data_IF_063775066660
#
_entry.id   IF_063775066660
#
_cell.length_a   1.000
_cell.length_b   1.000
_cell.length_c   1.000
_cell.angle_alpha   90.00
_cell.angle_beta   90.00
_cell.angle_gamma   90.00
#
_symmetry.space_group_name_H-M   'P 1'
#
loop_
_entity.id
_entity.type
_entity.pdbx_description
1 polymer ?
#
# COMPACT_ATOMS: atom_id res chain seq x y z
N UNK A 1 -25.25 -84.07 63.91
CA UNK A 1 -25.02 -84.93 62.23
C UNK A 1 -26.16 -83.99 61.45
N UNK A 2 -25.91 -83.43 60.95
CA UNK A 2 -26.46 -82.47 59.92
C UNK A 2 -25.88 -80.94 59.89
N UNK A 3 -24.77 -80.79 59.01
CA UNK A 3 -24.51 -79.55 58.89
C UNK A 3 -25.35 -78.66 57.54
N UNK A 4 -25.74 -77.74 58.16
CA UNK A 4 -26.81 -76.80 56.92
C UNK A 4 -25.99 -75.99 56.29
N UNK A 5 -25.34 -75.99 54.99
CA UNK A 5 -24.98 -74.88 54.10
C UNK A 5 -25.31 -73.58 53.64
N UNK A 6 -25.34 -72.54 54.27
CA UNK A 6 -25.82 -71.65 53.84
C UNK A 6 -25.18 -70.85 52.56
N UNK A 7 -25.80 -70.87 51.97
CA UNK A 7 -25.20 -70.41 50.03
C UNK A 7 -25.34 -68.53 50.56
N UNK A 8 -24.27 -68.46 50.30
CA UNK A 8 -23.54 -66.58 49.98
C UNK A 8 -24.17 -66.18 48.84
N UNK A 9 -24.82 -64.94 48.84
CA UNK A 9 -24.60 -64.64 47.13
C UNK A 9 -23.56 -64.22 46.61
N UNK A 10 -23.56 -63.73 45.27
CA UNK A 10 -21.85 -64.11 44.21
C UNK A 10 -21.93 -62.44 44.15
N UNK A 11 -20.37 -62.32 44.21
CA UNK A 11 -19.66 -60.75 44.30
C UNK A 11 -19.71 -60.60 42.47
N UNK A 12 -20.10 -59.38 43.05
CA UNK A 12 -20.10 -58.96 40.79
C UNK A 12 -18.92 -58.03 41.32
N UNK A 13 -18.12 -58.50 40.21
CA UNK A 13 -16.56 -57.92 39.76
C UNK A 13 -16.92 -56.96 38.93
N UNK A 14 -17.45 -55.63 39.54
CA UNK A 14 -16.86 -54.41 38.27
C UNK A 14 -15.84 -53.92 37.68
N UNK A 15 -15.61 -54.30 35.88
CA UNK A 15 -14.60 -54.71 35.41
C UNK A 15 -14.65 -52.61 34.89
N UNK A 16 -13.50 -52.17 35.76
CA UNK A 16 -13.63 -50.84 35.02
C UNK A 16 -12.58 -50.85 33.93
N UNK A 17 -13.94 -50.27 33.10
CA UNK A 17 -13.50 -49.91 31.68
C UNK A 17 -12.53 -48.72 31.67
N UNK A 18 -11.16 -48.79 30.64
CA UNK A 18 -10.38 -47.48 31.28
C UNK A 18 -11.04 -46.37 30.40
N UNK A 19 -11.56 -45.15 30.73
CA UNK A 19 -12.25 -44.36 29.68
C UNK A 19 -11.07 -43.57 28.95
N UNK A 20 -10.70 -43.67 27.70
CA UNK A 20 -9.75 -43.42 26.63
C UNK A 20 -10.74 -42.08 26.12
N UNK A 21 -9.93 -41.12 26.88
CA UNK A 21 -10.61 -39.42 26.37
C UNK A 21 -10.16 -39.51 25.10
N UNK A 22 -10.98 -39.94 23.74
CA UNK A 22 -10.55 -39.61 22.82
C UNK A 22 -10.42 -38.11 22.77
N UNK A 23 -9.31 -37.40 22.38
CA UNK A 23 -8.90 -35.99 22.26
C UNK A 23 -9.80 -35.96 21.18
N UNK A 24 -10.64 -34.90 20.74
CA UNK A 24 -11.26 -34.84 19.66
C UNK A 24 -10.24 -33.57 18.70
N UNK A 25 -9.44 -34.44 17.50
CA UNK A 25 -9.16 -33.44 16.84
C UNK A 25 -10.01 -32.91 15.83
N UNK A 26 -10.44 -32.08 16.58
CA UNK A 26 -10.93 -30.75 15.51
C UNK A 26 -10.28 -30.76 14.46
N UNK A 27 -11.00 -31.67 13.28
CA UNK A 27 -11.05 -31.33 11.77
C UNK A 27 -11.61 -30.12 10.86
N UNK A 28 -10.45 -28.52 11.13
CA UNK A 28 -10.95 -27.68 10.15
C UNK A 28 -11.18 -27.95 8.92
N UNK A 29 -12.22 -28.08 8.42
CA UNK A 29 -12.29 -28.48 7.04
C UNK A 29 -10.70 -27.60 6.35
N UNK A 30 -10.43 -27.97 5.35
CA UNK A 30 -9.23 -27.46 4.58
C UNK A 30 -9.63 -25.99 4.30
N UNK A 31 -8.71 -24.91 4.57
CA UNK A 31 -9.20 -23.19 4.06
C UNK A 31 -9.19 -23.80 2.59
N UNK A 32 -10.49 -23.08 1.75
CA UNK A 32 -10.71 -23.07 0.61
C UNK A 32 -9.28 -22.16 -0.28
N UNK A 33 -8.11 -22.35 -0.83
CA UNK A 33 -7.39 -21.88 -1.58
C UNK A 33 -8.11 -20.59 -2.40
N UNK A 34 -7.35 -19.59 -2.15
CA UNK A 34 -7.73 -18.22 -3.18
C UNK A 34 -7.30 -18.35 -4.77
N UNK A 35 -5.71 -18.78 -4.23
CA UNK A 35 -5.36 -18.78 -6.02
C UNK A 35 -5.74 -20.42 -6.26
N UNK A 36 -6.76 -20.60 -6.47
CA UNK A 36 -6.93 -21.99 -7.26
C UNK A 36 -6.42 -22.27 -8.63
N UNK A 37 -6.71 -23.58 -9.06
CA UNK A 37 -5.84 -23.89 -10.44
C UNK A 37 -5.90 -22.98 -11.63
N UNK A 38 -7.69 -22.39 -11.53
CA UNK A 38 -8.24 -22.07 -12.26
C UNK A 38 -7.38 -20.67 -12.57
N UNK A 39 -7.31 -19.44 -11.19
CA UNK A 39 -6.79 -18.36 -11.16
C UNK A 39 -5.00 -18.90 -11.50
N UNK A 40 -4.35 -20.08 -10.98
CA UNK A 40 -3.17 -19.61 -12.17
C UNK A 40 -3.11 -19.98 -13.51
N UNK A 41 -4.05 -21.02 -13.63
CA UNK A 41 -3.88 -20.96 -15.38
C UNK A 41 -4.68 -19.63 -16.20
N UNK A 42 -4.89 -18.57 -15.38
CA UNK A 42 -5.61 -17.61 -15.97
C UNK A 42 -4.36 -16.41 -15.80
N UNK A 43 -3.88 -16.55 -14.41
CA UNK A 43 -2.21 -15.78 -14.62
C UNK A 43 -1.34 -16.13 -15.63
N UNK A 44 -1.37 -17.31 -15.71
CA UNK A 44 0.07 -17.93 -17.04
C UNK A 44 -0.63 -17.18 -18.40
N UNK A 45 -1.84 -17.40 -18.54
CA UNK A 45 -2.47 -16.68 -19.75
C UNK A 45 -2.21 -15.40 -19.81
N UNK A 46 -2.27 -14.84 -18.77
CA UNK A 46 -1.88 -13.45 -18.97
C UNK A 46 -0.55 -13.06 -19.09
N UNK A 47 0.59 -13.49 -18.31
CA UNK A 47 2.06 -13.24 -18.45
C UNK A 47 2.12 -13.91 -20.27
N UNK A 48 1.67 -14.75 -20.79
CA UNK A 48 2.19 -15.19 -22.30
C UNK A 48 1.65 -14.01 -23.45
N UNK A 49 0.04 -13.40 -22.63
CA UNK A 49 -0.57 -12.57 -23.62
C UNK A 49 0.33 -11.43 -23.79
N UNK A 50 0.52 -10.92 -22.52
CA UNK A 50 1.64 -9.73 -22.10
C UNK A 50 2.68 -9.79 -22.59
N UNK A 51 3.15 -11.04 -22.87
CA UNK A 51 4.77 -11.04 -23.08
C UNK A 51 5.81 -11.03 -22.09
N UNK A 52 5.17 -10.88 -20.55
CA UNK A 52 5.53 -10.07 -19.48
C UNK A 52 6.46 -11.61 -19.03
N UNK A 53 7.79 -11.74 -18.10
CA UNK A 53 8.40 -11.92 -18.15
C UNK A 53 8.73 -12.83 -16.71
N UNK A 54 7.59 -12.15 -15.58
CA UNK A 54 7.30 -12.44 -14.92
C UNK A 54 6.49 -11.69 -13.98
N UNK A 55 5.44 -12.18 -12.63
CA UNK A 55 4.73 -11.48 -11.99
C UNK A 55 5.24 -12.28 -10.18
N UNK A 56 4.72 -11.20 -9.44
CA UNK A 56 4.30 -11.61 -8.14
C UNK A 56 2.80 -11.35 -7.89
N UNK A 57 2.15 -12.24 -6.79
CA UNK A 57 0.49 -11.88 -6.63
C UNK A 57 0.21 -12.28 -5.40
N UNK A 58 -0.20 -10.90 -4.58
CA UNK A 58 -0.72 -11.36 -3.13
C UNK A 58 -2.25 -11.23 -3.28
N UNK A 59 -2.82 -12.22 -2.61
CA UNK A 59 -4.57 -12.17 -2.26
C UNK A 59 -4.66 -12.31 -1.43
N UNK A 60 -5.75 -11.23 -0.72
CA UNK A 60 -5.57 -10.78 0.26
C UNK A 60 -7.53 -10.77 0.54
N UNK A 61 -8.11 -11.60 1.83
CA UNK A 61 -9.70 -11.89 1.63
C UNK A 61 -9.48 -11.69 3.07
N UNK A 62 -10.65 -10.89 3.36
CA UNK A 62 -11.13 -10.91 5.01
C UNK A 62 -12.23 -11.87 5.17
N UNK A 63 -11.54 -12.47 6.63
CA UNK A 63 -12.40 -13.78 6.74
C UNK A 63 -12.75 -13.25 8.12
N UNK A 64 -14.31 -13.55 8.76
CA UNK A 64 -14.76 -13.71 10.10
C UNK A 64 -13.37 -14.10 11.32
N UNK A 65 -13.57 -12.64 11.77
CA UNK A 65 -12.45 -12.17 12.90
C UNK A 65 -10.18 -12.84 12.35
N UNK A 66 -10.56 -13.32 10.93
CA UNK A 66 -8.98 -13.20 10.62
C UNK A 66 -8.87 -12.79 8.61
N UNK A 67 -7.46 -12.68 8.46
CA UNK A 67 -7.16 -12.36 6.90
C UNK A 67 -6.37 -13.78 6.38
N UNK A 68 -6.94 -14.50 5.38
CA UNK A 68 -6.28 -15.40 4.38
C UNK A 68 -5.80 -14.54 3.40
N UNK A 69 -4.23 -14.68 3.52
CA UNK A 69 -3.17 -14.29 2.93
C UNK A 69 -2.62 -15.33 1.88
N UNK A 70 -2.95 -15.26 0.27
CA UNK A 70 -1.87 -16.29 -0.32
C UNK A 70 -1.42 -15.33 -1.00
N UNK A 71 0.46 -16.13 -1.93
CA UNK A 71 1.17 -15.51 -2.39
C UNK A 71 1.54 -16.06 -4.01
N UNK A 72 1.34 -15.83 -4.64
CA UNK A 72 1.93 -16.81 -5.82
C UNK A 72 2.96 -16.10 -6.78
N UNK A 73 3.95 -16.84 -6.96
CA UNK A 73 5.09 -15.94 -7.91
C UNK A 73 5.21 -16.84 -9.26
N UNK A 74 5.36 -16.15 -10.15
CA UNK A 74 5.05 -16.50 -11.51
C UNK A 74 6.15 -16.11 -12.83
N UNK A 75 7.22 -17.02 -13.66
CA UNK A 75 7.67 -16.36 -14.64
C UNK A 75 9.19 -16.09 -13.79
N UNK A 76 9.83 -15.27 -14.86
CA UNK A 76 11.07 -14.93 -14.39
C UNK A 76 11.79 -13.11 -13.76
N UNK A 77 12.19 -13.06 -12.80
CA UNK A 77 12.33 -11.60 -12.38
C UNK A 77 13.29 -11.06 -13.40
N UNK A 78 14.64 -11.77 -13.45
CA UNK A 78 16.03 -10.93 -14.62
C UNK A 78 16.09 -11.88 -16.01
N UNK A 79 16.74 -11.17 -16.71
CA UNK A 79 17.12 -12.29 -18.34
C UNK A 79 18.18 -12.92 -18.11
N UNK A 80 18.51 -12.98 -16.68
CA UNK A 80 19.53 -14.57 -16.36
C UNK A 80 18.73 -15.51 -15.99
N UNK A 81 17.36 -15.58 -15.90
CA UNK A 81 16.58 -16.80 -16.14
C UNK A 81 16.21 -16.56 -14.39
N UNK A 82 16.80 -15.76 -13.48
CA UNK A 82 16.09 -16.00 -12.42
C UNK A 82 14.62 -15.63 -11.95
N UNK A 83 13.99 -16.83 -11.26
CA UNK A 83 12.75 -17.06 -10.73
C UNK A 83 12.17 -15.60 -9.80
N UNK A 84 11.02 -15.63 -10.20
CA UNK A 84 10.36 -14.16 -9.42
C UNK A 84 9.95 -15.19 -7.87
N UNK A 85 10.28 -14.70 -7.06
CA UNK A 85 9.81 -14.99 -5.72
C UNK A 85 8.89 -13.81 -5.20
N UNK A 86 8.69 -14.27 -3.80
CA UNK A 86 8.13 -13.41 -2.84
C UNK A 86 8.82 -11.98 -2.59
N UNK A 87 10.26 -11.93 -2.46
CA UNK A 87 11.28 -11.07 -2.15
C UNK A 87 11.13 -10.71 -3.07
N UNK A 88 11.11 -10.59 -4.44
CA UNK A 88 11.46 -9.98 -5.69
C UNK A 88 10.59 -8.09 -5.48
N UNK A 89 11.45 -7.30 -5.60
CA UNK A 89 11.54 -6.38 -5.47
C UNK A 89 11.31 -5.53 -7.15
N UNK A 90 10.05 -4.71 -7.40
CA UNK A 90 9.51 -4.20 -8.53
C UNK A 90 9.04 -3.01 -8.48
N UNK A 91 9.25 -2.29 -9.72
CA UNK A 91 9.07 -0.73 -9.77
C UNK A 91 7.38 -0.95 -9.63
N UNK A 92 6.88 -0.30 -8.57
CA UNK A 92 5.03 -0.24 -8.67
C UNK A 92 4.50 1.15 -9.41
N UNK A 93 5.53 2.38 -9.76
CA UNK A 93 5.19 2.74 -10.66
C UNK A 93 4.22 3.89 -9.99
N UNK A 94 3.10 3.75 -10.72
CA UNK A 94 1.96 5.11 -10.46
C UNK A 94 1.21 4.87 -8.97
N UNK A 95 1.52 3.40 -8.40
CA UNK A 95 1.21 2.60 -6.92
C UNK A 95 1.50 3.41 -6.14
N UNK A 96 2.08 4.23 -5.83
CA UNK A 96 3.72 4.84 -5.04
C UNK A 96 2.95 6.15 -4.96
N UNK A 97 1.65 6.68 -5.92
CA UNK A 97 1.08 7.55 -5.46
C UNK A 97 0.44 7.46 -4.02
N UNK A 98 -0.06 6.71 -4.05
CA UNK A 98 -0.88 6.22 -2.40
C UNK A 98 -0.16 6.22 -1.18
N UNK A 99 1.08 5.85 -1.35
CA UNK A 99 2.32 6.43 -0.75
C UNK A 99 2.23 7.49 -0.35
N UNK A 100 2.32 8.40 -1.50
CA UNK A 100 2.87 10.01 -1.12
C UNK A 100 1.23 10.55 -0.61
N UNK A 101 0.29 10.32 -1.05
CA UNK A 101 -1.38 10.53 -0.86
C UNK A 101 -1.40 10.49 1.04
N UNK A 102 -0.92 9.20 1.65
CA UNK A 102 -0.89 9.23 3.05
C UNK A 102 -0.16 10.25 3.37
N UNK A 103 1.75 10.10 3.08
CA UNK A 103 2.56 10.85 4.13
C UNK A 103 2.20 12.79 3.77
N UNK A 104 1.30 12.70 2.69
CA UNK A 104 0.92 14.35 2.69
C UNK A 104 -0.22 14.33 4.11
N UNK A 105 -1.28 13.38 4.11
CA UNK A 105 -1.96 13.43 5.14
C UNK A 105 -1.34 13.18 6.50
N UNK A 106 -0.49 12.79 6.99
CA UNK A 106 0.40 12.75 8.01
C UNK A 106 0.93 13.64 8.18
N UNK A 107 1.31 14.43 7.04
CA UNK A 107 1.99 15.87 7.64
C UNK A 107 0.94 17.06 7.72
N UNK A 108 -0.17 17.09 7.50
CA UNK A 108 -1.49 17.60 7.82
C UNK A 108 -1.99 17.32 9.27
N UNK A 109 -2.10 16.14 9.50
CA UNK A 109 -2.25 15.74 11.00
C UNK A 109 -1.07 15.96 12.05
N UNK A 110 0.34 16.51 11.81
CA UNK A 110 1.31 16.11 12.87
C UNK A 110 1.15 17.61 13.05
N UNK A 111 0.78 17.98 14.88
CA UNK A 111 0.47 18.35 15.96
C UNK A 111 1.73 18.82 16.17
N UNK A 112 2.78 18.53 16.17
CA UNK A 112 4.14 19.10 16.05
C UNK A 112 4.80 20.53 15.26
N UNK A 113 3.97 19.69 13.98
CA UNK A 113 4.85 20.67 12.93
C UNK A 113 4.14 22.40 12.99
N UNK A 114 2.65 21.63 13.43
CA UNK A 114 1.76 22.62 13.24
C UNK A 114 1.60 23.48 14.44
N UNK A 115 2.48 23.31 15.41
CA UNK A 115 3.00 24.39 16.79
C UNK A 115 4.38 24.75 16.43
N UNK A 116 5.38 24.17 15.57
CA UNK A 116 6.26 25.16 14.86
C UNK A 116 5.91 25.89 14.45
N UNK A 117 5.27 25.61 12.87
CA UNK A 117 4.99 26.50 12.06
C UNK A 117 3.81 27.57 12.79
N UNK A 118 3.10 27.27 13.59
CA UNK A 118 1.56 28.50 14.33
C UNK A 118 0.57 28.26 13.43
N UNK A 119 1.05 27.48 12.00
CA UNK A 119 -0.73 26.89 11.84
C UNK A 119 -0.48 25.74 11.53
N UNK A 120 -1.71 25.01 11.51
CA UNK A 120 -1.46 23.37 10.80
C UNK A 120 -2.41 23.73 9.22
N UNK A 121 -1.32 22.54 9.00
CA UNK A 121 -1.99 22.22 7.50
C UNK A 121 -3.06 21.88 6.89
N UNK A 122 -3.68 21.88 5.89
CA UNK A 122 -4.79 21.66 5.54
C UNK A 122 -4.83 21.30 4.66
N UNK A 123 -6.10 20.37 3.70
CA UNK A 123 -6.34 19.92 2.28
C UNK A 123 -6.48 21.54 1.49
N UNK A 124 -6.75 22.42 2.18
CA UNK A 124 -7.09 23.48 1.08
C UNK A 124 -5.62 24.49 0.82
N UNK A 125 -4.90 24.27 1.62
CA UNK A 125 -3.65 24.72 1.91
C UNK A 125 -2.74 25.00 0.24
N UNK A 126 -2.65 26.82 0.28
CA UNK A 126 -2.35 26.49 -0.61
C UNK A 126 -0.81 26.33 -0.81
N UNK A 127 -0.54 25.71 -2.12
CA UNK A 127 0.96 25.19 -2.42
C UNK A 127 2.03 26.85 -2.27
N UNK A 128 1.94 27.69 -3.14
CA UNK A 128 2.30 28.87 -2.95
C UNK A 128 2.90 29.42 -2.04
N UNK A 129 2.10 29.08 -0.60
CA UNK A 129 2.41 29.67 0.87
C UNK A 129 3.59 28.19 1.70
N UNK A 130 4.19 27.30 0.44
CA UNK A 130 4.51 25.92 1.38
C UNK A 130 5.60 25.65 0.79
N UNK A 131 6.35 26.28 -0.47
CA UNK A 131 7.31 25.96 -1.72
C UNK A 131 7.57 27.41 -2.12
N UNK A 132 8.86 27.60 -1.99
CA UNK A 132 9.51 29.15 -2.43
C UNK A 132 9.42 28.82 -3.78
N UNK A 133 9.95 27.77 -4.62
CA UNK A 133 9.98 27.79 -5.86
C UNK A 133 8.66 27.55 -6.82
N UNK A 134 7.96 27.53 -6.17
CA UNK A 134 6.63 27.41 -6.83
C UNK A 134 6.17 28.44 -8.12
N UNK A 135 5.76 27.78 -9.03
CA UNK A 135 5.17 28.83 -9.77
C UNK A 135 4.30 28.05 -11.40
N UNK A 136 3.56 28.73 -11.94
CA UNK A 136 2.60 28.42 -13.02
C UNK A 136 2.69 29.60 -13.83
N UNK A 137 2.47 29.01 -15.52
CA UNK A 137 2.25 30.21 -16.15
C UNK A 137 1.04 30.96 -16.11
N UNK A 138 0.09 30.16 -15.58
CA UNK A 138 -1.05 31.10 -15.62
C UNK A 138 -0.90 31.95 -13.87
N UNK A 139 -0.94 33.33 -13.55
CA UNK A 139 -1.07 33.44 -12.81
C UNK A 139 -2.22 33.23 -11.44
N UNK A 140 -3.66 32.83 -11.73
CA UNK A 140 -4.45 32.44 -10.85
C UNK A 140 -4.59 31.25 -10.69
N UNK A 141 -3.95 30.40 -11.62
CA UNK A 141 -3.61 29.11 -10.81
C UNK A 141 -2.21 28.35 -10.13
N UNK A 142 -1.27 29.38 -10.10
CA UNK A 142 -0.52 29.94 -9.62
C UNK A 142 -0.67 30.02 -8.03
N UNK A 143 -1.39 31.20 -7.75
CA UNK A 143 -1.96 31.44 -6.26
C UNK A 143 -2.89 30.56 -5.54
N UNK A 144 -3.98 30.20 -6.53
CA UNK A 144 -5.60 29.68 -6.21
C UNK A 144 -4.59 27.87 -6.13
N UNK A 145 -3.76 27.11 -6.57
CA UNK A 145 -3.25 25.67 -6.11
C UNK A 145 -3.67 25.37 -4.89
N UNK A 146 -4.12 24.02 -4.55
CA UNK A 146 -4.00 23.53 -3.22
C UNK A 146 -3.53 22.16 -3.19
N UNK A 147 -3.07 21.40 -2.04
CA UNK A 147 -2.56 20.08 -2.11
C UNK A 147 -4.12 19.49 -2.56
N UNK A 148 -5.15 19.79 -2.17
CA UNK A 148 -6.50 18.87 -2.93
C UNK A 148 -6.74 18.82 -4.29
N UNK A 149 -6.22 20.14 -4.85
CA UNK A 149 -6.18 19.97 -6.13
C UNK A 149 -4.91 19.84 -7.30
N UNK A 150 -3.79 19.23 -6.32
CA UNK A 150 -2.52 18.69 -6.66
C UNK A 150 -3.05 16.77 -6.26
N UNK A 151 -3.27 16.29 -6.15
CA UNK A 151 -3.95 14.89 -5.12
C UNK A 151 -4.86 14.83 -5.95
N UNK A 152 -5.71 15.62 -6.31
CA UNK A 152 -7.35 14.97 -7.32
C UNK A 152 -6.67 15.20 -8.89
N UNK A 153 -6.11 15.99 -8.85
CA UNK A 153 -5.45 15.84 -10.83
C UNK A 153 -6.18 17.18 -11.07
N UNK A 154 -6.84 18.44 -10.79
CA UNK A 154 -7.40 19.38 -10.91
C UNK A 154 -6.79 20.80 -10.77
N UNK A 155 -5.38 20.73 -11.09
CA UNK A 155 -4.68 21.85 -11.20
C UNK A 155 -5.23 22.80 -12.57
N UNK A 156 -5.26 21.69 -13.70
CA UNK A 156 -5.30 22.67 -15.23
C UNK A 156 -4.03 22.34 -16.00
N UNK A 157 -3.25 21.42 -15.26
CA UNK A 157 -2.10 21.56 -15.81
C UNK A 157 -2.35 19.60 -15.98
N UNK A 158 -2.34 20.06 -17.89
CA UNK A 158 -1.66 18.43 -18.33
C UNK A 158 -0.65 17.66 -18.03
N UNK A 159 -0.62 16.60 -18.33
CA UNK A 159 0.67 15.68 -18.67
C UNK A 159 2.03 16.67 -19.02
N UNK A 160 2.99 16.53 -18.80
CA UNK A 160 3.93 17.32 -19.65
C UNK A 160 5.36 16.35 -19.10
N UNK A 161 5.19 14.90 -19.22
CA UNK A 161 6.10 13.73 -18.61
C UNK A 161 7.58 14.24 -18.96
N UNK A 162 7.57 14.56 -20.28
CA UNK A 162 9.21 14.50 -20.91
C UNK A 162 9.98 16.05 -20.68
N UNK A 163 9.08 17.03 -20.02
CA UNK A 163 9.54 18.64 -20.03
C UNK A 163 11.01 18.50 -18.77
N UNK A 164 11.73 17.30 -18.34
CA UNK A 164 12.29 16.96 -17.42
C UNK A 164 13.25 15.85 -17.25
N UNK A 165 13.52 15.68 -18.18
CA UNK A 165 14.49 14.16 -18.37
C UNK A 165 15.83 14.55 -17.62
N UNK A 166 16.43 15.35 -17.80
CA UNK A 166 17.63 15.61 -17.00
C UNK A 166 17.77 16.55 -15.94
N UNK A 167 17.49 16.71 -14.86
CA UNK A 167 17.77 17.98 -13.82
C UNK A 167 18.81 17.35 -12.86
N UNK A 168 19.62 18.42 -13.29
CA UNK A 168 20.99 18.66 -12.02
C UNK A 168 20.46 18.85 -10.44
N UNK A 169 19.29 19.79 -10.93
CA UNK A 169 18.81 20.21 -9.39
C UNK A 169 17.99 19.82 -8.58
N UNK A 170 17.50 18.22 -9.19
CA UNK A 170 16.42 17.72 -8.92
C UNK A 170 14.90 18.48 -8.75
N UNK A 171 14.03 18.23 -7.64
CA UNK A 171 13.18 18.25 -7.60
C UNK A 171 12.78 19.92 -7.04
N UNK A 172 13.38 20.43 -6.86
CA UNK A 172 13.24 21.78 -6.54
C UNK A 172 13.36 22.48 -7.76
N UNK A 173 14.25 22.04 -9.02
CA UNK A 173 14.43 22.34 -10.30
C UNK A 173 13.26 21.95 -11.14
N UNK A 174 13.21 21.06 -11.21
CA UNK A 174 11.42 20.95 -11.15
C UNK A 174 10.17 21.60 -11.54
N UNK A 175 9.83 21.91 -9.89
CA UNK A 175 9.03 22.87 -9.16
C UNK A 175 9.34 24.26 -10.02
N UNK A 176 10.36 24.91 -9.83
CA UNK A 176 10.83 26.22 -10.76
C UNK A 176 10.45 25.78 -12.50
N UNK A 177 10.76 25.82 -13.03
CA UNK A 177 10.31 25.21 -14.27
C UNK A 177 8.88 25.06 -14.56
N UNK A 178 8.18 24.40 -13.73
CA UNK A 178 6.75 24.33 -14.01
C UNK A 178 5.88 25.73 -14.96
N UNK A 179 6.58 26.82 -13.67
CA UNK A 179 6.12 27.94 -14.82
C UNK A 179 6.44 28.60 -16.06
N UNK A 180 6.62 27.05 -16.85
CA UNK A 180 7.02 27.37 -18.83
C UNK A 180 6.37 26.29 -19.34
N UNK A 181 5.71 25.83 -18.47
CA UNK A 181 4.76 24.89 -19.20
C UNK A 181 3.27 25.56 -18.74
N UNK A 182 2.97 25.28 -20.26
CA UNK A 182 1.18 25.78 -20.73
C UNK A 182 -0.09 24.92 -20.09
N UNK A 183 -0.92 25.50 -19.33
CA UNK A 183 -1.81 24.71 -18.65
C UNK A 183 -2.77 24.64 -19.84
N UNK A 184 -3.88 23.63 -20.16
CA UNK A 184 -4.60 22.85 -20.63
C UNK A 184 -6.36 22.96 -20.14
N UNK A 185 -5.95 23.45 -18.88
CA UNK A 185 -7.60 23.54 -18.71
C UNK A 185 -7.73 25.16 -17.42
N UNK A 186 -8.28 26.08 -16.92
CA UNK A 186 -8.60 26.70 -15.99
C UNK A 186 -8.25 25.55 -14.85
N UNK A 187 -8.03 26.34 -13.61
CA UNK A 187 -8.36 25.82 -11.89
C UNK A 187 -9.59 24.91 -11.75
N UNK A 188 -9.12 23.86 -11.55
CA UNK A 188 -10.33 22.62 -11.72
C UNK A 188 -11.84 22.31 -12.49
N UNK A 189 -11.18 22.98 -13.31
CA UNK A 189 -12.54 23.33 -14.77
C UNK A 189 -12.47 21.13 -14.60
N UNK A 190 -11.55 20.71 -15.13
CA UNK A 190 -11.53 19.26 -15.20
C UNK A 190 -10.30 18.36 -14.81
N UNK A 191 -10.90 16.99 -14.65
CA UNK A 191 -9.88 16.02 -14.27
C UNK A 191 -8.79 15.69 -15.29
N UNK A 192 -7.10 16.03 -14.91
CA UNK A 192 -6.07 15.68 -15.68
C UNK A 192 -4.72 15.21 -15.26
N UNK A 193 -5.34 13.86 -15.36
CA UNK A 193 -3.38 12.86 -14.55
C UNK A 193 -1.79 14.16 -14.72
N UNK A 194 -1.65 14.07 -14.11
CA UNK A 194 -0.10 14.65 -13.74
C UNK A 194 0.64 14.24 -12.89
N UNK A 195 1.97 13.48 -13.06
CA UNK A 195 2.98 12.84 -12.27
C UNK A 195 3.57 14.25 -11.46
N UNK A 196 4.14 15.65 -12.52
CA UNK A 196 4.18 16.56 -11.80
C UNK A 196 4.00 17.35 -10.58
N UNK A 197 2.94 17.25 -10.52
CA UNK A 197 2.13 17.57 -8.90
C UNK A 197 1.76 16.13 -7.88
N UNK A 198 2.19 15.23 -8.40
CA UNK A 198 2.68 14.42 -7.01
C UNK A 198 4.13 14.65 -6.59
N UNK A 199 4.90 14.90 -7.38
CA UNK A 199 6.59 14.78 -7.50
C UNK A 199 6.91 16.15 -7.25
N UNK A 200 5.98 17.64 -7.09
CA UNK A 200 6.00 18.62 -6.31
C UNK A 200 5.40 18.30 -4.56
N UNK A 201 4.49 17.69 -4.86
CA UNK A 201 4.48 17.12 -3.29
C UNK A 201 4.96 16.37 -2.32
N UNK A 202 6.15 15.50 -2.98
CA UNK A 202 6.78 14.86 -2.27
C UNK A 202 8.40 15.83 -1.63
N UNK A 203 8.25 16.97 -2.13
CA UNK A 203 9.24 18.06 -1.72
C UNK A 203 8.84 18.76 -0.40
N UNK A 204 6.99 18.75 0.16
CA UNK A 204 7.08 19.01 0.98
C UNK A 204 8.09 17.96 2.76
N UNK A 205 8.14 17.02 3.09
CA UNK A 205 8.65 16.42 3.98
C UNK A 205 10.11 17.00 3.65
N UNK A 206 11.23 17.64 2.56
CA UNK A 206 12.31 18.05 2.26
C UNK A 206 12.24 19.82 3.45
N UNK A 207 10.94 20.42 2.92
CA UNK A 207 10.78 21.86 3.14
C UNK A 207 10.25 22.03 4.50
N UNK A 208 9.63 21.35 4.58
CA UNK A 208 9.00 21.46 5.99
C UNK A 208 9.67 20.99 7.42
N UNK A 209 10.04 19.84 7.01
CA UNK A 209 10.62 18.76 8.30
C UNK A 209 12.70 18.88 8.29
N UNK A 210 13.15 19.16 6.98
CA UNK A 210 14.31 18.91 6.68
C UNK A 210 14.92 17.23 6.76
N UNK A 211 13.85 16.88 6.12
CA UNK A 211 13.35 15.19 6.44
C UNK A 211 13.88 14.73 4.43
N UNK A 212 14.26 13.79 4.25
CA UNK A 212 14.28 13.25 2.68
C UNK A 212 12.61 12.27 2.57
N UNK A 213 12.04 12.65 1.37
CA UNK A 213 11.07 12.17 1.52
C UNK A 213 10.51 10.13 1.59
N UNK A 214 12.12 9.68 1.60
CA UNK A 214 12.24 8.54 1.33
C UNK A 214 12.31 8.19 2.69
N UNK A 215 12.76 8.68 3.93
CA UNK A 215 13.13 8.78 4.77
C UNK A 215 11.72 8.99 5.92
N UNK A 216 10.67 10.06 5.44
CA UNK A 216 9.67 9.89 6.11
C UNK A 216 8.76 9.24 6.05
N UNK A 217 8.43 8.51 4.26
CA UNK A 217 7.77 7.45 4.15
C UNK A 217 8.20 6.06 5.18
N UNK A 218 9.58 6.28 5.04
CA UNK A 218 10.02 4.92 6.00
C UNK A 218 9.83 4.59 7.55
N UNK A 219 9.61 6.34 8.01
CA UNK A 219 9.82 6.07 9.39
C UNK A 219 8.09 5.97 9.45
N UNK A 220 6.86 6.81 9.02
CA UNK A 220 6.40 6.88 9.07
C UNK A 220 4.81 6.11 8.72
N UNK A 221 5.54 5.28 7.45
CA UNK A 221 4.62 4.60 6.73
C UNK A 221 4.83 2.70 6.99
N UNK A 222 6.17 2.57 6.31
CA UNK A 222 6.68 1.41 6.08
C UNK A 222 7.03 0.83 8.20
N UNK A 223 7.85 1.22 8.60
CA UNK A 223 7.89 0.94 9.95
C UNK A 223 6.86 0.59 10.71
N UNK A 224 6.08 1.56 10.83
CA UNK A 224 4.63 1.14 11.75
C UNK A 224 3.67 -0.08 11.14
N UNK A 225 4.29 -0.35 10.28
CA UNK A 225 3.44 -1.66 8.96
C UNK A 225 4.24 -3.00 8.94
N UNK A 226 5.20 -3.14 9.08
CA UNK A 226 5.95 -4.32 9.59
C UNK A 226 5.36 -4.85 11.27
#
# INVERSE_FOLDING_TARGET
MSISVHHAPPFLFLALLPYVYASQVSFFPPKKSLLTPKIDAYIISQLSQWNSSGLAVAVVKKEEGSWNVEFGSYGQAKATGAPVTPDTVFAIASDSKLFLSIAVGLLIKNESLAAQRGETLRWDTKIATLLPEWGLMDPEMQRGVTIQDMLSHRTGMPPHDYSGYARVGGVPEMISTLRFLRPAAALRERYQYNNLMYETLSHLPPTLLNQSFESYIAEHIFTPLE
#
